data_IF_943792126314
#
_entry.id   IF_943792126314
#
_cell.length_a   1.000
_cell.length_b   1.000
_cell.length_c   1.000
_cell.angle_alpha   90.00
_cell.angle_beta   90.00
_cell.angle_gamma   90.00
#
_symmetry.space_group_name_H-M   'P 1'
#
loop_
_entity.id
_entity.type
_entity.pdbx_description
1 polymer ?
#
# COMPACT_ATOMS: atom_id res chain seq x y z
N UNK A 1 -20.46 41.13 27.91
CA UNK A 1 -20.31 39.87 27.79
C UNK A 1 -20.78 39.16 27.20
N UNK A 2 -21.69 38.78 26.32
CA UNK A 2 -21.91 38.24 25.46
C UNK A 2 -20.91 38.85 24.24
N UNK A 3 -20.49 39.88 23.91
CA UNK A 3 -19.39 39.70 22.38
C UNK A 3 -18.20 39.17 23.16
N UNK A 4 -17.48 38.60 24.06
CA UNK A 4 -16.79 38.23 24.38
C UNK A 4 -16.77 36.94 24.53
N UNK A 5 -18.00 36.44 24.86
CA UNK A 5 -18.44 34.61 24.40
C UNK A 5 -17.92 34.61 22.79
N UNK A 6 -18.83 35.37 22.07
CA UNK A 6 -18.97 35.12 20.57
C UNK A 6 -17.05 34.92 20.55
N UNK A 7 -16.64 35.35 20.49
CA UNK A 7 -15.06 35.39 20.34
C UNK A 7 -14.14 34.16 20.35
N UNK A 8 -14.77 33.87 21.94
CA UNK A 8 -14.14 32.96 22.29
C UNK A 8 -14.26 31.45 21.18
N UNK A 9 -15.92 31.78 20.87
CA UNK A 9 -15.79 30.52 20.51
C UNK A 9 -15.80 31.06 18.63
N UNK A 10 -15.42 31.55 18.26
CA UNK A 10 -14.52 31.67 16.99
C UNK A 10 -13.16 31.30 16.99
N UNK A 11 -13.09 31.17 18.47
CA UNK A 11 -11.41 30.72 18.02
C UNK A 11 -11.42 29.65 18.19
N UNK A 12 -12.04 29.17 19.06
CA UNK A 12 -12.08 27.75 19.24
C UNK A 12 -12.23 27.01 18.16
N UNK A 13 -13.21 27.38 16.84
CA UNK A 13 -13.41 26.66 15.90
C UNK A 13 -12.47 26.81 14.69
N UNK A 14 -11.35 27.84 15.29
CA UNK A 14 -10.50 27.54 14.09
C UNK A 14 -9.38 26.94 14.30
N UNK A 15 -9.37 26.61 15.71
CA UNK A 15 -8.14 25.82 16.22
C UNK A 15 -8.24 24.13 15.50
N UNK A 16 -9.81 23.95 15.62
CA UNK A 16 -9.76 22.81 15.20
C UNK A 16 -9.60 22.54 13.85
N UNK A 17 -10.02 23.28 13.03
CA UNK A 17 -9.67 23.37 11.47
C UNK A 17 -7.85 22.82 11.51
N UNK A 18 -7.48 23.88 11.75
CA UNK A 18 -5.56 24.09 11.56
C UNK A 18 -5.24 22.30 12.34
N UNK A 19 -5.62 21.84 13.20
CA UNK A 19 -5.23 20.16 13.31
C UNK A 19 -5.48 19.79 12.54
N UNK A 20 -6.95 19.16 11.91
CA UNK A 20 -7.36 18.34 10.81
C UNK A 20 -5.91 18.86 9.61
N UNK A 21 -5.87 19.73 9.21
CA UNK A 21 -4.89 20.15 7.82
C UNK A 21 -3.27 19.77 8.41
N UNK A 22 -2.88 19.83 9.72
CA UNK A 22 -1.86 19.44 9.85
C UNK A 22 -2.01 18.07 9.75
N UNK A 23 -2.80 16.84 10.46
CA UNK A 23 -2.70 15.73 10.64
C UNK A 23 -2.41 14.93 8.70
N UNK A 24 -3.20 15.48 8.30
CA UNK A 24 -3.34 15.01 6.91
C UNK A 24 -2.39 15.14 5.80
N UNK A 25 -1.69 16.29 6.36
CA UNK A 25 -0.26 16.42 5.40
C UNK A 25 0.92 15.89 5.71
N UNK A 26 1.13 15.58 6.64
CA UNK A 26 2.64 15.24 7.16
C UNK A 26 3.11 13.88 6.84
N UNK A 27 2.53 13.46 6.47
CA UNK A 27 2.58 11.79 6.45
C UNK A 27 3.20 11.99 4.99
N UNK A 28 2.96 12.27 4.19
CA UNK A 28 3.33 12.72 3.35
C UNK A 28 4.57 12.54 2.90
N UNK A 29 4.89 12.16 2.71
CA UNK A 29 5.53 12.39 2.27
C UNK A 29 6.59 12.74 1.81
N UNK A 30 6.29 12.62 2.04
CA UNK A 30 7.84 13.23 2.16
C UNK A 30 8.36 12.45 1.53
N UNK A 31 8.38 12.01 1.98
CA UNK A 31 9.01 11.12 1.61
C UNK A 31 9.63 11.29 0.63
N UNK A 32 9.47 11.54 -0.21
CA UNK A 32 10.41 11.20 -0.59
C UNK A 32 10.26 11.10 -2.11
N UNK A 33 10.44 11.14 -2.90
CA UNK A 33 10.42 11.00 -4.56
C UNK A 33 10.71 9.87 -4.84
N UNK A 34 12.07 9.45 -4.31
CA UNK A 34 11.88 8.33 -4.61
C UNK A 34 11.53 7.30 -3.91
N UNK A 35 10.91 7.18 -3.05
CA UNK A 35 10.61 6.03 -1.72
C UNK A 35 9.10 6.17 -2.56
N UNK A 36 9.04 4.51 -2.85
CA UNK A 36 7.93 4.47 -3.34
C UNK A 36 6.58 3.64 -1.78
N UNK A 37 5.43 3.98 -1.13
CA UNK A 37 5.16 3.15 -0.45
C UNK A 37 4.85 1.94 -0.63
N UNK A 38 5.38 1.24 0.40
CA UNK A 38 4.66 -0.44 0.50
C UNK A 38 3.45 -0.50 0.50
N UNK A 39 2.76 -0.05 0.77
CA UNK A 39 1.56 -0.04 0.66
C UNK A 39 1.27 0.11 -0.85
N UNK A 40 1.72 1.30 -1.76
CA UNK A 40 1.47 1.44 -2.97
C UNK A 40 1.84 0.35 -3.36
N UNK A 41 2.77 -0.74 -3.12
CA UNK A 41 3.51 -2.04 -4.15
C UNK A 41 2.79 -2.88 -3.62
N UNK A 42 2.28 -3.21 -2.45
CA UNK A 42 1.72 -4.06 -2.33
C UNK A 42 0.30 -4.22 -2.77
N UNK A 43 -0.29 -3.24 -3.40
CA UNK A 43 -1.79 -2.87 -3.81
C UNK A 43 -1.16 -3.25 -5.63
N UNK A 44 0.06 -2.99 -5.77
CA UNK A 44 0.31 -2.76 -7.56
C UNK A 44 0.66 -4.43 -8.26
N UNK A 45 1.18 -4.96 -6.80
CA UNK A 45 1.58 -6.55 -7.13
C UNK A 45 0.16 -6.81 -7.09
N UNK A 46 -0.43 -6.88 -6.44
CA UNK A 46 -2.06 -7.29 -6.32
C UNK A 46 -2.38 -7.46 -7.41
N UNK A 47 -3.08 -6.31 -7.95
CA UNK A 47 -3.45 -5.91 -9.25
C UNK A 47 -2.91 -6.70 -10.22
N UNK A 48 -1.73 -6.48 -10.56
CA UNK A 48 -0.88 -7.14 -11.53
C UNK A 48 -0.94 -8.70 -11.36
N UNK A 49 -0.83 -9.65 -10.29
CA UNK A 49 -1.01 -11.10 -10.65
C UNK A 49 -2.81 -11.37 -10.47
N UNK A 50 -3.65 -10.29 -10.22
CA UNK A 50 -4.79 -10.31 -10.90
C UNK A 50 -4.63 -10.06 -12.03
N UNK A 51 -4.43 -9.72 -13.07
CA UNK A 51 -4.93 -9.55 -14.09
C UNK A 51 -4.29 -10.65 -14.96
N UNK A 52 -3.56 -11.31 -14.51
CA UNK A 52 -2.87 -12.86 -14.94
C UNK A 52 -3.97 -13.58 -14.97
N UNK A 53 -4.55 -14.13 -16.53
CA UNK A 53 -5.67 -15.22 -16.78
C UNK A 53 -4.86 -16.39 -15.29
N UNK A 54 -3.86 -16.75 -15.45
CA UNK A 54 -3.99 -18.12 -14.89
C UNK A 54 -3.62 -17.92 -13.72
N UNK A 55 -3.47 -16.76 -12.71
CA UNK A 55 -3.72 -16.33 -11.59
C UNK A 55 -5.09 -15.30 -10.73
N UNK A 56 -6.09 -15.85 -11.60
CA UNK A 56 -7.31 -15.16 -10.99
C UNK A 56 -7.98 -15.44 -10.42
N UNK A 57 -7.61 -17.09 -9.62
CA UNK A 57 -8.57 -17.71 -9.06
C UNK A 57 -7.87 -18.20 -8.04
N UNK A 58 -6.28 -17.64 -7.79
CA UNK A 58 -5.33 -18.67 -6.73
C UNK A 58 -5.94 -17.81 -5.64
N UNK A 59 -4.75 -18.46 -4.65
CA UNK A 59 -5.15 -17.51 -3.21
C UNK A 59 -3.52 -17.04 -3.12
N UNK A 60 -3.34 -15.82 -3.16
CA UNK A 60 -2.15 -15.53 -3.36
C UNK A 60 -2.20 -14.20 -2.63
N UNK A 61 -1.31 -14.37 -1.50
CA UNK A 61 -1.02 -13.12 -0.23
C UNK A 61 0.25 -12.03 -0.75
N UNK A 62 0.48 -10.71 -0.66
CA UNK A 62 1.50 -9.67 -0.79
C UNK A 62 1.50 -9.04 0.31
N UNK A 63 3.03 -9.12 0.63
CA UNK A 63 3.10 -8.03 1.88
C UNK A 63 4.65 -7.65 1.23
N UNK A 64 4.84 -6.64 1.41
CA UNK A 64 5.79 -6.05 0.91
C UNK A 64 6.45 -5.48 2.55
N UNK A 65 7.63 -4.75 2.65
CA UNK A 65 8.58 -4.32 3.80
C UNK A 65 9.98 -3.71 3.08
N UNK A 66 9.60 -2.71 2.77
CA UNK A 66 10.91 -1.47 2.30
C UNK A 66 11.11 -1.86 0.62
N UNK A 67 10.42 -2.67 0.24
CA UNK A 67 10.26 -2.67 -1.20
C UNK A 67 10.38 -4.42 -1.83
N UNK A 68 10.52 -5.26 -0.29
CA UNK A 68 10.99 -6.63 -0.73
C UNK A 68 9.49 -7.76 -0.42
N UNK A 69 9.30 -7.77 -1.60
CA UNK A 69 7.56 -8.52 -1.92
C UNK A 69 8.01 -9.89 -1.20
N UNK A 70 6.85 -10.45 -0.63
CA UNK A 70 6.93 -11.65 0.19
C UNK A 70 5.47 -11.88 -0.58
N UNK A 71 5.46 -13.20 -1.33
CA UNK A 71 4.37 -13.80 -1.75
C UNK A 71 4.26 -15.65 -0.75
N UNK A 72 3.12 -15.55 -0.82
CA UNK A 72 2.28 -16.77 -0.15
C UNK A 72 1.69 -17.31 -0.67
N UNK A 73 0.88 -18.21 -0.10
CA UNK A 73 -0.50 -18.90 -0.33
C UNK A 73 -0.18 -20.33 -1.29
N UNK A 74 -1.48 -20.51 -2.26
CA UNK A 74 -1.38 -21.63 -2.54
C UNK A 74 -1.86 -21.69 -4.38
N UNK A 75 -1.33 -22.49 -5.61
CA UNK A 75 -1.62 -22.47 -6.75
C UNK A 75 -1.68 -23.72 -6.91
N UNK A 76 -1.93 -24.38 -8.55
CA UNK A 76 -2.61 -25.53 -8.40
C UNK A 76 -1.67 -26.05 -9.19
N UNK A 77 -0.44 -25.14 -9.65
CA UNK A 77 0.41 -26.09 -10.61
C UNK A 77 2.17 -24.70 -10.51
N UNK A 78 3.22 -26.03 -10.50
CA UNK A 78 4.33 -24.93 -10.38
C UNK A 78 4.74 -23.92 -11.13
N UNK A 79 4.01 -23.75 -12.47
CA UNK A 79 4.43 -22.79 -13.27
C UNK A 79 3.61 -21.51 -12.71
N UNK A 80 2.50 -21.72 -12.07
CA UNK A 80 1.62 -20.23 -11.80
C UNK A 80 2.51 -20.03 -10.68
N UNK A 81 3.49 -20.39 -10.05
CA UNK A 81 3.86 -19.45 -8.40
C UNK A 81 4.99 -18.98 -9.17
N UNK A 82 5.49 -19.90 -10.53
CA UNK A 82 6.93 -18.50 -10.97
C UNK A 82 6.50 -17.65 -11.73
N UNK A 83 5.14 -17.74 -12.66
CA UNK A 83 4.49 -16.54 -13.01
C UNK A 83 3.98 -15.56 -12.00
N UNK A 84 3.72 -15.57 -11.08
CA UNK A 84 3.07 -14.92 -9.51
C UNK A 84 4.69 -14.10 -9.72
N UNK A 85 4.98 -14.99 -9.14
CA UNK A 85 6.60 -14.13 -8.92
C UNK A 85 7.49 -13.45 -9.96
N UNK A 86 7.30 -13.70 -10.85
CA UNK A 86 7.72 -12.77 -12.26
C UNK A 86 6.61 -11.60 -12.37
N UNK A 87 5.41 -11.83 -12.76
CA UNK A 87 4.55 -10.50 -12.08
C UNK A 87 4.92 -9.58 -11.23
N UNK A 88 5.16 -9.83 -10.16
CA UNK A 88 5.82 -9.26 -9.17
C UNK A 88 6.73 -8.71 -9.00
N UNK A 89 8.01 -9.04 -9.68
CA UNK A 89 9.61 -8.62 -10.34
C UNK A 89 9.01 -7.48 -11.16
N UNK A 90 8.35 -7.44 -12.11
CA UNK A 90 7.84 -6.10 -12.84
C UNK A 90 7.40 -4.71 -12.66
N UNK A 91 6.84 -5.06 -11.15
CA UNK A 91 6.03 -3.92 -10.59
C UNK A 91 7.21 -2.72 -10.46
N UNK A 92 6.85 -1.45 -10.41
CA UNK A 92 7.94 -0.39 -9.94
C UNK A 92 7.65 -0.24 -9.07
N UNK A 93 9.15 -0.24 -8.18
CA UNK A 93 9.15 -0.05 -6.74
C UNK A 93 9.51 -1.31 -5.80
N UNK A 94 9.61 -2.74 -6.82
CA UNK A 94 9.72 -3.97 -6.30
C UNK A 94 11.52 -4.13 -6.14
N UNK A 95 12.07 -4.14 -4.91
CA UNK A 95 13.55 -4.41 -5.39
C UNK A 95 14.01 -5.75 -5.31
N UNK A 96 13.03 -7.09 -4.46
CA UNK A 96 12.97 -8.41 -4.54
C UNK A 96 11.89 -8.93 -4.34
N UNK A 97 11.94 -10.27 -4.49
CA UNK A 97 10.43 -11.09 -4.73
C UNK A 97 10.87 -12.27 -3.50
N UNK A 98 10.01 -12.50 -2.61
CA UNK A 98 10.57 -13.79 -1.58
C UNK A 98 9.26 -14.45 -2.20
N UNK A 99 9.00 -15.67 -2.71
CA UNK A 99 8.47 -16.78 -3.13
C UNK A 99 8.15 -17.64 -2.49
N UNK A 100 7.22 -17.96 -1.49
CA UNK A 100 6.87 -18.73 -0.72
C UNK A 100 5.63 -19.61 -1.09
N UNK A 101 5.08 -19.26 -1.98
CA UNK A 101 4.05 -19.94 -3.14
C UNK A 101 3.98 -21.64 -3.00
N UNK A 102 2.76 -22.12 -2.18
CA UNK A 102 2.92 -23.69 -2.66
C UNK A 102 2.15 -24.26 -3.52
N UNK A 103 2.21 -25.11 -4.00
CA UNK A 103 1.53 -26.22 -5.21
C UNK A 103 0.62 -26.95 -4.40
N UNK A 104 -0.53 -27.13 -4.50
CA UNK A 104 -1.98 -27.64 -3.94
C UNK A 104 -1.48 -29.15 -4.27
#
# INVERSE_FOLDING_TARGET
MKTIQRLATAVFTASLALTVVGCSSSPTRESTGEYIDDAAITTKVKAAIFNEPTLKSTEINVETFKGDVQLSGFVAQPADAQRAAEVARSVKGVTSVKNDIRVK
#
